data_IF_454543233614
#
_entry.id   IF_454543233614
#
_cell.length_a   1.000
_cell.length_b   1.000
_cell.length_c   1.000
_cell.angle_alpha   90.00
_cell.angle_beta   90.00
_cell.angle_gamma   90.00
#
_symmetry.space_group_name_H-M   'P 1'
#
loop_
_entity.id
_entity.type
_entity.pdbx_description
1 polymer ?
#
# COMPACT_ATOMS: atom_id res chain seq x y z
N UNK A 1 -74.52 34.01 -18.29
CA UNK A 1 -72.78 34.03 -18.63
C UNK A 1 -72.40 34.84 -17.95
N UNK A 2 -71.40 34.54 -16.57
CA UNK A 2 -70.47 35.47 -15.87
C UNK A 2 -68.79 34.38 -16.30
N UNK A 3 -68.19 35.46 -17.10
CA UNK A 3 -66.64 35.02 -17.28
C UNK A 3 -65.99 35.23 -16.17
N UNK A 4 -64.96 34.74 -15.35
CA UNK A 4 -64.09 34.31 -14.59
C UNK A 4 -62.89 35.61 -14.66
N UNK A 5 -62.94 35.99 -12.94
CA UNK A 5 -61.82 36.34 -12.97
C UNK A 5 -60.98 36.47 -11.47
N UNK A 6 -60.53 35.47 -11.36
CA UNK A 6 -60.08 35.00 -9.81
C UNK A 6 -58.87 33.69 -10.27
N UNK A 7 -57.56 34.07 -10.91
CA UNK A 7 -56.34 32.82 -10.75
C UNK A 7 -55.56 33.49 -11.60
N UNK A 8 -54.77 34.37 -10.88
CA UNK A 8 -53.46 34.98 -11.41
C UNK A 8 -52.31 35.87 -10.09
N UNK A 9 -52.60 36.07 -9.28
CA UNK A 9 -51.88 35.83 -8.64
C UNK A 9 -50.52 35.26 -8.11
N UNK A 10 -51.07 33.65 -7.52
CA UNK A 10 -50.60 32.65 -7.46
C UNK A 10 -49.66 31.86 -8.05
N UNK A 11 -50.19 31.51 -9.44
CA UNK A 11 -48.89 31.11 -10.31
C UNK A 11 -47.85 31.93 -10.06
N UNK A 12 -47.54 32.99 -10.13
CA UNK A 12 -46.40 34.04 -11.03
C UNK A 12 -45.48 33.67 -9.55
N UNK A 13 -46.60 33.57 -8.42
CA UNK A 13 -45.35 33.26 -6.58
C UNK A 13 -45.01 32.10 -6.72
N UNK A 14 -45.81 31.32 -7.20
CA UNK A 14 -45.34 29.42 -7.59
C UNK A 14 -44.29 29.78 -8.36
N UNK A 15 -44.14 30.10 -9.90
CA UNK A 15 -43.09 29.68 -10.51
C UNK A 15 -42.12 30.57 -9.73
N UNK A 16 -41.99 31.70 -9.68
CA UNK A 16 -40.80 32.45 -8.39
C UNK A 16 -40.39 31.43 -7.28
N UNK A 17 -41.24 31.00 -6.43
CA UNK A 17 -40.82 29.87 -5.85
C UNK A 17 -40.08 29.11 -5.99
N UNK A 18 -40.50 28.64 -7.16
CA UNK A 18 -39.76 27.66 -8.10
C UNK A 18 -38.53 27.32 -8.27
N UNK A 19 -38.26 28.82 -8.74
CA UNK A 19 -36.83 29.12 -9.84
C UNK A 19 -36.23 29.42 -8.63
N UNK A 20 -36.72 30.04 -7.47
CA UNK A 20 -35.97 30.44 -6.29
C UNK A 20 -35.33 28.60 -5.64
N UNK A 21 -35.86 28.01 -5.80
CA UNK A 21 -36.23 26.74 -4.77
C UNK A 21 -34.72 26.10 -5.54
N UNK A 22 -34.95 26.00 -7.25
CA UNK A 22 -34.39 25.52 -8.42
C UNK A 22 -32.61 26.18 -7.98
N UNK A 23 -32.83 27.30 -7.59
CA UNK A 23 -31.73 27.74 -7.78
C UNK A 23 -30.72 28.06 -6.69
N UNK A 24 -31.74 28.11 -5.18
CA UNK A 24 -30.86 27.91 -3.81
C UNK A 24 -30.12 25.98 -3.96
N UNK A 25 -30.98 24.65 -4.73
CA UNK A 25 -30.51 23.80 -4.89
C UNK A 25 -29.31 23.73 -5.52
N UNK A 26 -29.62 24.22 -6.81
CA UNK A 26 -28.13 24.48 -7.29
C UNK A 26 -26.67 25.04 -7.25
N UNK A 27 -27.42 26.03 -6.43
CA UNK A 27 -26.17 26.71 -5.36
C UNK A 27 -25.80 25.99 -4.71
N UNK A 28 -26.41 24.71 -3.67
CA UNK A 28 -25.79 23.73 -2.63
C UNK A 28 -25.35 23.09 -3.35
N UNK A 29 -25.43 22.24 -4.25
CA UNK A 29 -24.98 21.40 -4.87
C UNK A 29 -23.58 22.03 -5.82
N UNK A 30 -23.17 23.16 -6.30
CA UNK A 30 -22.43 24.08 -6.48
C UNK A 30 -21.48 24.29 -5.10
N UNK A 31 -21.89 24.82 -4.12
CA UNK A 31 -21.11 24.84 -2.97
C UNK A 31 -20.13 23.80 -2.46
N UNK A 32 -21.06 22.43 -2.60
CA UNK A 32 -20.58 20.75 -2.30
C UNK A 32 -19.40 20.51 -3.10
N UNK A 33 -19.73 20.62 -4.40
CA UNK A 33 -18.37 20.40 -4.97
C UNK A 33 -17.44 21.44 -5.15
N UNK A 34 -17.96 22.49 -4.47
CA UNK A 34 -16.21 23.07 -4.23
C UNK A 34 -15.44 22.89 -2.67
N UNK A 35 -16.66 22.56 -2.01
CA UNK A 35 -16.12 22.09 -1.09
C UNK A 35 -15.35 21.05 -0.95
N UNK A 36 -16.02 19.91 -1.89
CA UNK A 36 -14.84 18.79 -2.20
C UNK A 36 -13.50 18.75 -2.71
N UNK A 37 -13.11 20.14 -3.46
CA UNK A 37 -12.65 20.32 -4.45
C UNK A 37 -11.17 21.07 -3.52
N UNK A 38 -11.65 21.67 -2.46
CA UNK A 38 -10.77 22.20 -1.78
C UNK A 38 -10.37 21.59 -0.75
N UNK A 39 -11.16 20.48 -0.37
CA UNK A 39 -10.48 19.43 0.42
C UNK A 39 -9.46 18.72 0.49
N UNK A 40 -9.95 17.99 -0.90
CA UNK A 40 -8.88 17.71 -2.00
C UNK A 40 -7.52 18.07 -1.80
N UNK A 41 -7.65 19.50 -2.44
CA UNK A 41 -6.50 20.38 -2.41
C UNK A 41 -5.76 20.41 -1.13
N UNK A 42 -6.48 20.59 -0.04
CA UNK A 42 -5.92 20.61 0.96
C UNK A 42 -5.22 19.57 1.64
N UNK A 43 -5.76 18.25 1.44
CA UNK A 43 -5.20 17.19 1.62
C UNK A 43 -3.59 16.58 0.44
N UNK A 44 -3.91 17.24 -0.51
CA UNK A 44 -2.35 16.87 -1.29
C UNK A 44 -2.00 18.05 -0.93
N UNK A 45 -1.75 19.29 -1.13
CA UNK A 45 -1.02 19.70 -0.36
C UNK A 45 -0.63 19.43 1.30
N UNK A 46 -1.10 18.77 2.43
CA UNK A 46 -0.72 18.48 3.66
C UNK A 46 0.49 17.25 3.53
N UNK A 47 0.05 16.48 2.28
CA UNK A 47 0.79 15.31 2.24
C UNK A 47 1.89 15.64 1.42
N UNK A 48 2.18 16.75 0.39
CA UNK A 48 3.50 17.13 -0.16
C UNK A 48 4.24 18.06 0.61
N UNK A 49 3.51 18.49 1.74
CA UNK A 49 4.56 19.49 3.03
C UNK A 49 4.64 18.25 3.83
N UNK A 50 4.43 17.11 4.03
CA UNK A 50 4.70 16.03 4.84
C UNK A 50 5.73 15.23 4.03
N UNK A 51 5.88 15.16 2.79
CA UNK A 51 6.78 14.73 1.87
C UNK A 51 8.35 15.53 1.97
N UNK A 52 8.06 16.92 1.95
CA UNK A 52 8.85 17.95 2.07
C UNK A 52 9.86 17.58 3.45
N UNK A 53 9.15 17.88 4.55
CA UNK A 53 9.46 17.85 5.40
C UNK A 53 10.33 16.60 6.50
N UNK A 54 9.85 15.49 6.01
CA UNK A 54 10.18 14.21 5.97
C UNK A 54 11.41 13.74 5.14
N UNK A 55 11.09 13.72 3.97
CA UNK A 55 12.05 13.03 2.39
C UNK A 55 12.77 13.56 1.71
N UNK A 56 12.81 15.60 2.09
CA UNK A 56 13.25 16.24 1.15
C UNK A 56 12.63 16.73 0.09
N UNK A 57 11.22 15.69 -0.14
CA UNK A 57 10.51 16.65 -0.88
C UNK A 57 10.14 15.07 -2.35
N UNK A 58 9.69 15.17 -3.27
CA UNK A 58 9.69 14.11 -4.07
C UNK A 58 10.51 13.18 -4.70
N UNK A 59 11.48 13.95 -5.52
CA UNK A 59 12.67 13.41 -5.90
C UNK A 59 13.38 13.08 -5.14
N UNK A 60 13.75 13.23 -4.25
CA UNK A 60 14.64 12.85 -2.92
C UNK A 60 13.69 11.43 -2.34
N UNK A 61 12.92 11.68 -2.17
CA UNK A 61 11.94 10.24 -1.45
C UNK A 61 11.95 9.21 -2.79
N UNK A 62 11.74 9.42 -3.57
CA UNK A 62 11.93 8.82 -4.89
C UNK A 62 13.46 8.10 -4.88
N UNK A 63 14.58 8.79 -4.65
CA UNK A 63 15.85 8.41 -4.92
C UNK A 63 16.26 7.52 -3.40
N UNK A 64 15.78 7.92 -2.66
CA UNK A 64 15.63 6.96 -1.38
C UNK A 64 15.10 5.49 -1.60
N UNK A 65 13.87 5.86 -1.87
CA UNK A 65 12.88 4.61 -1.94
C UNK A 65 14.21 4.08 -3.07
N UNK A 66 14.41 4.08 -3.90
CA UNK A 66 15.17 3.21 -5.42
C UNK A 66 16.44 2.47 -4.24
N UNK A 67 17.33 3.49 -3.28
CA UNK A 67 18.13 2.74 -2.68
C UNK A 67 18.12 2.53 -1.82
N UNK A 68 16.79 2.20 -0.81
CA UNK A 68 16.64 1.49 -0.07
C UNK A 68 15.79 -0.39 -0.47
N UNK A 69 15.55 0.37 -2.23
CA UNK A 69 14.57 -0.97 -2.63
C UNK A 69 16.63 -2.33 -3.19
N UNK A 70 17.43 -1.33 -3.02
CA UNK A 70 18.21 -1.94 -3.95
C UNK A 70 19.17 -2.69 -2.63
N UNK A 71 19.51 -2.13 -1.46
CA UNK A 71 20.14 -2.50 -0.29
C UNK A 71 18.85 -4.05 -0.04
N UNK A 72 18.45 -3.84 0.03
CA UNK A 72 16.66 -4.93 0.42
C UNK A 72 17.26 -6.55 -0.77
N UNK A 73 17.38 -5.50 -1.72
CA UNK A 73 17.29 -6.89 -3.18
C UNK A 73 18.99 -7.57 -2.54
N UNK A 74 20.27 -6.72 -2.58
CA UNK A 74 21.77 -6.71 -1.88
C UNK A 74 21.18 -8.04 -0.59
N UNK A 75 20.91 -7.28 0.63
CA UNK A 75 20.84 -8.57 1.41
C UNK A 75 19.70 -9.67 1.18
N UNK A 76 19.01 -9.62 0.75
CA UNK A 76 18.03 -10.89 0.14
C UNK A 76 19.04 -11.85 -0.63
N UNK A 77 20.45 -11.37 -1.48
CA UNK A 77 21.17 -12.09 -2.24
C UNK A 77 21.90 -12.58 -1.25
N UNK A 78 22.67 -11.95 -0.08
CA UNK A 78 23.70 -12.42 0.87
C UNK A 78 22.95 -13.56 1.88
N UNK A 79 21.91 -13.30 1.87
CA UNK A 79 20.75 -14.07 3.10
C UNK A 79 20.98 -15.63 2.39
N UNK A 80 20.37 -15.26 1.04
CA UNK A 80 20.12 -16.82 0.15
C UNK A 80 21.33 -17.19 0.05
N UNK A 81 22.84 -16.37 -0.03
CA UNK A 81 24.08 -17.63 -0.40
C UNK A 81 24.51 -18.23 1.05
N UNK A 82 24.58 -17.51 2.40
CA UNK A 82 24.34 -17.99 3.78
C UNK A 82 23.32 -19.17 4.06
N UNK A 83 22.27 -19.06 3.59
CA UNK A 83 21.40 -20.30 3.57
C UNK A 83 22.10 -21.12 3.07
N UNK A 84 21.70 -21.45 1.74
CA UNK A 84 22.73 -22.15 0.66
C UNK A 84 24.31 -22.63 1.56
N UNK A 85 25.00 -21.94 2.11
CA UNK A 85 26.11 -22.14 2.44
C UNK A 85 26.39 -23.70 3.71
N UNK A 86 25.34 -23.13 4.45
CA UNK A 86 24.45 -23.42 5.86
C UNK A 86 23.79 -24.84 5.40
N UNK A 87 23.51 -25.00 4.50
CA UNK A 87 22.43 -26.39 4.14
C UNK A 87 23.33 -27.38 3.28
N UNK A 88 24.49 -26.60 2.88
CA UNK A 88 25.73 -27.60 1.76
C UNK A 88 26.48 -28.11 3.57
N UNK A 89 26.93 -27.07 4.37
CA UNK A 89 27.49 -27.41 5.92
C UNK A 89 26.80 -28.40 6.26
N UNK A 90 25.69 -28.13 6.58
CA UNK A 90 24.85 -29.55 7.41
C UNK A 90 24.97 -30.59 6.57
N UNK A 91 24.43 -30.69 5.45
CA UNK A 91 24.70 -32.00 4.46
C UNK A 91 26.55 -33.02 4.87
N UNK A 92 27.70 -31.79 4.91
CA UNK A 92 28.79 -32.30 4.95
C UNK A 92 28.94 -33.03 6.53
N UNK A 93 28.58 -31.89 6.92
CA UNK A 93 28.05 -32.46 8.95
C UNK A 93 27.76 -33.74 9.21
N UNK A 94 26.07 -34.03 8.54
CA UNK A 94 25.72 -35.07 8.10
C UNK A 94 26.36 -36.39 7.75
N UNK A 95 27.27 -36.02 7.00
CA UNK A 95 28.31 -37.48 6.28
C UNK A 95 29.22 -38.01 6.86
N UNK A 96 29.39 -36.80 8.09
CA UNK A 96 30.56 -37.34 9.06
C UNK A 96 30.20 -37.72 10.14
N UNK A 97 28.45 -38.14 10.11
CA UNK A 97 27.93 -38.69 11.24
C UNK A 97 27.77 -37.56 12.73
N UNK A 98 27.50 -36.17 12.23
CA UNK A 98 27.56 -35.15 13.82
C UNK A 98 25.67 -35.50 13.66
N UNK A 99 25.08 -35.84 14.99
CA UNK A 99 23.86 -36.10 14.60
C UNK A 99 22.95 -34.73 14.86
N UNK A 100 21.73 -34.54 14.25
CA UNK A 100 21.22 -33.76 14.25
C UNK A 100 20.49 -33.53 15.25
N UNK A 101 20.77 -33.74 16.57
CA UNK A 101 20.79 -33.18 18.05
C UNK A 101 21.66 -32.22 18.29
N UNK A 102 23.00 -32.30 17.42
CA UNK A 102 23.98 -31.44 17.51
C UNK A 102 23.76 -30.20 16.54
N UNK A 103 23.51 -30.25 15.41
CA UNK A 103 23.16 -29.56 14.33
C UNK A 103 21.91 -28.47 14.69
N UNK A 104 20.89 -29.03 15.47
CA UNK A 104 20.16 -28.37 15.91
C UNK A 104 20.59 -27.35 16.91
N UNK A 105 21.24 -27.97 17.84
CA UNK A 105 22.22 -26.79 18.75
C UNK A 105 22.94 -25.13 18.36
N UNK A 106 23.50 -26.11 17.32
CA UNK A 106 24.74 -25.19 16.68
C UNK A 106 23.61 -23.78 15.92
N UNK A 107 22.78 -24.44 15.16
CA UNK A 107 21.85 -23.85 13.74
C UNK A 107 20.89 -22.82 14.51
N UNK A 108 20.48 -23.38 15.53
CA UNK A 108 19.39 -22.54 16.43
C UNK A 108 17.79 -23.10 15.57
N UNK A 109 18.00 -24.48 14.50
CA UNK A 109 16.91 -24.86 13.57
C UNK A 109 15.92 -26.29 14.53
N UNK A 110 15.19 -26.57 14.48
CA UNK A 110 14.57 -27.76 14.70
C UNK A 110 15.04 -29.28 13.69
N UNK A 111 15.36 -30.49 14.30
CA UNK A 111 15.75 -31.60 13.60
C UNK A 111 14.76 -31.55 12.44
N UNK A 112 13.74 -31.41 12.57
CA UNK A 112 12.75 -31.70 11.45
C UNK A 112 12.77 -30.08 10.43
N UNK A 113 13.20 -29.23 10.81
CA UNK A 113 13.47 -28.17 9.75
C UNK A 113 14.87 -28.49 9.00
N UNK A 114 15.32 -29.15 9.51
CA UNK A 114 17.25 -29.44 9.13
C UNK A 114 16.85 -30.39 8.05
N UNK A 115 16.25 -31.72 8.53
CA UNK A 115 16.12 -33.07 7.48
C UNK A 115 15.27 -33.24 6.38
N UNK A 116 14.30 -31.61 6.48
CA UNK A 116 13.69 -31.58 4.98
C UNK A 116 14.79 -30.53 4.53
N UNK A 117 15.23 -29.86 5.04
CA UNK A 117 15.95 -28.83 3.61
C UNK A 117 17.35 -29.80 3.26
N UNK A 118 17.82 -30.62 4.15
CA UNK A 118 18.85 -31.97 3.36
C UNK A 118 18.22 -32.65 2.03
N UNK A 119 16.96 -33.21 2.45
CA UNK A 119 16.14 -34.05 1.67
C UNK A 119 16.00 -33.31 0.21
N UNK A 120 15.48 -32.19 0.50
CA UNK A 120 15.29 -31.26 -0.43
C UNK A 120 16.81 -30.81 -1.57
N UNK A 121 17.61 -31.05 -1.01
CA UNK A 121 19.19 -30.09 -1.76
C UNK A 121 19.52 -31.47 -1.95
N UNK A 122 19.40 -32.84 -1.68
CA UNK A 122 19.79 -34.07 -2.27
C UNK A 122 19.47 -34.04 -3.66
N UNK A 123 18.14 -34.11 -4.03
CA UNK A 123 17.05 -34.16 -5.31
C UNK A 123 17.31 -33.40 -6.25
N UNK A 124 18.82 -32.88 -6.38
CA UNK A 124 19.24 -31.65 -7.56
C UNK A 124 20.29 -32.57 -8.17
N UNK A 125 20.12 -32.85 -9.44
CA UNK A 125 20.89 -33.90 -10.06
C UNK A 125 22.06 -32.88 -10.95
N UNK A 126 23.19 -33.18 -9.82
CA UNK A 126 24.67 -31.86 -10.57
C UNK A 126 24.54 -32.11 -12.09
N UNK A 127 24.24 -31.35 -12.86
CA UNK A 127 24.73 -30.87 -13.73
C UNK A 127 26.05 -30.05 -14.42
#
# INVERSE_FOLDING_TARGET
>A
MARSKYTKPNARREEAYRRQREANDAAAIAARDRARAVSETQRSQRADRNLELVWGGRTDALKRLRDISRQLEKLHRAERALLTERDELVGTLRAVEVSWAQLATWSGLSRQALSKRTNVSQDRPDF
#
